data_IF_199687429533
#
_entry.id   IF_199687429533
#
_cell.length_a   1.000
_cell.length_b   1.000
_cell.length_c   1.000
_cell.angle_alpha   90.00
_cell.angle_beta   90.00
_cell.angle_gamma   90.00
#
_symmetry.space_group_name_H-M   'P 1'
#
loop_
_entity.id
_entity.type
_entity.pdbx_description
1 polymer ?
#
# COMPACT_ATOMS: atom_id res chain seq x y z
N UNK A 1 -9.12 36.90 58.41
CA UNK A 1 -10.64 37.48 58.81
C UNK A 1 -10.84 37.68 57.69
N UNK A 2 -11.93 37.07 56.68
CA UNK A 2 -13.34 38.21 56.64
C UNK A 2 -13.19 39.19 55.29
N UNK A 3 -13.01 39.13 54.53
CA UNK A 3 -14.17 38.76 53.97
C UNK A 3 -15.29 40.15 53.29
N UNK A 4 -15.14 40.64 52.00
CA UNK A 4 -16.21 41.30 51.23
C UNK A 4 -15.88 41.99 50.16
N UNK A 5 -16.24 41.33 48.73
CA UNK A 5 -17.69 40.90 48.17
C UNK A 5 -18.48 42.11 47.37
N UNK A 6 -17.75 41.77 45.83
CA UNK A 6 -18.89 42.52 44.84
C UNK A 6 -18.13 41.88 43.04
N UNK A 7 -19.00 41.15 43.11
CA UNK A 7 -19.94 40.84 41.76
C UNK A 7 -19.39 42.06 40.55
N UNK A 8 -19.19 41.39 39.70
CA UNK A 8 -19.16 42.08 38.09
C UNK A 8 -18.86 40.87 37.35
N UNK A 9 -19.92 39.92 36.70
CA UNK A 9 -20.94 40.13 35.94
C UNK A 9 -20.44 40.06 34.51
N UNK A 10 -20.74 38.44 34.26
CA UNK A 10 -20.43 38.45 32.91
C UNK A 10 -20.28 38.63 31.89
N UNK A 11 -19.40 38.52 30.97
CA UNK A 11 -19.21 38.61 29.11
C UNK A 11 -19.15 37.28 28.75
N UNK A 12 -20.17 37.19 28.28
CA UNK A 12 -20.44 35.65 27.34
C UNK A 12 -20.05 36.17 26.14
N UNK A 13 -18.50 35.51 25.44
CA UNK A 13 -18.49 35.46 23.82
C UNK A 13 -18.14 33.73 23.44
N UNK A 14 -19.42 33.44 22.84
CA UNK A 14 -19.76 32.16 22.33
C UNK A 14 -19.08 32.04 20.72
N UNK A 15 -18.57 31.94 21.05
CA UNK A 15 -17.57 31.87 19.14
C UNK A 15 -17.71 30.00 18.85
N UNK A 16 -18.29 29.88 18.06
CA UNK A 16 -18.61 29.09 17.07
C UNK A 16 -18.79 27.49 17.33
N UNK A 17 -20.14 27.67 17.13
CA UNK A 17 -20.82 26.02 16.50
C UNK A 17 -19.83 25.58 15.06
N UNK A 18 -18.91 24.96 15.35
CA UNK A 18 -18.31 23.95 14.67
C UNK A 18 -18.59 22.55 14.74
N UNK A 19 -19.95 22.33 14.21
CA UNK A 19 -20.58 20.87 13.83
C UNK A 19 -20.96 20.70 12.61
N UNK A 20 -20.28 19.89 11.83
CA UNK A 20 -20.74 19.49 10.41
C UNK A 20 -19.69 19.10 9.35
N UNK A 21 -19.48 17.65 9.96
CA UNK A 21 -18.80 16.43 8.90
C UNK A 21 -17.83 15.19 10.11
N UNK A 22 -18.72 14.34 10.58
CA UNK A 22 -18.20 13.22 11.34
C UNK A 22 -17.23 12.20 9.75
N UNK A 23 -16.21 12.55 9.57
CA UNK A 23 -15.09 11.73 8.74
C UNK A 23 -14.38 10.76 9.79
N UNK A 24 -14.86 9.87 10.49
CA UNK A 24 -13.84 8.38 11.06
C UNK A 24 -13.30 7.62 9.98
N UNK A 25 -11.95 8.09 10.03
CA UNK A 25 -10.78 7.23 9.58
C UNK A 25 -9.88 8.24 8.95
N UNK A 26 -8.68 8.60 9.90
CA UNK A 26 -7.43 9.29 9.50
C UNK A 26 -6.80 8.79 10.40
N UNK A 27 -6.45 7.27 10.21
CA UNK A 27 -5.41 6.31 10.78
C UNK A 27 -4.90 5.63 9.94
N UNK A 28 -4.81 6.32 8.20
CA UNK A 28 -3.82 5.24 7.19
C UNK A 28 -3.17 5.73 6.20
N UNK A 29 -3.37 7.49 7.06
CA UNK A 29 -2.08 8.10 5.90
C UNK A 29 -0.81 7.89 6.96
N UNK A 30 -0.61 7.49 8.45
CA UNK A 30 0.70 7.77 9.24
C UNK A 30 1.94 6.42 8.96
N UNK A 31 1.08 5.07 8.78
CA UNK A 31 1.98 3.99 8.73
C UNK A 31 2.75 4.13 7.15
N UNK A 32 2.01 4.45 6.33
CA UNK A 32 2.37 5.09 4.61
C UNK A 32 3.63 5.61 5.01
N UNK A 33 3.58 6.76 5.49
CA UNK A 33 4.89 7.68 5.39
C UNK A 33 6.08 6.85 6.49
N UNK A 34 5.45 5.67 7.18
CA UNK A 34 6.77 5.36 8.32
C UNK A 34 7.23 4.24 7.23
N UNK A 35 6.79 3.68 6.19
CA UNK A 35 7.23 3.00 5.49
C UNK A 35 8.42 3.29 4.77
N UNK A 36 8.12 4.62 3.84
CA UNK A 36 8.95 5.18 3.51
C UNK A 36 10.01 5.98 4.17
N UNK A 37 10.01 5.82 5.67
CA UNK A 37 11.08 6.08 6.61
C UNK A 37 11.51 5.43 7.27
N UNK A 38 11.41 4.28 7.30
CA UNK A 38 12.05 2.57 7.72
C UNK A 38 12.57 2.12 6.99
N UNK A 39 11.93 1.63 5.32
CA UNK A 39 12.49 0.66 4.16
C UNK A 39 12.43 1.74 3.14
N UNK A 40 13.52 2.72 2.73
CA UNK A 40 14.07 3.38 1.93
C UNK A 40 13.50 3.21 0.29
N UNK A 41 13.36 3.86 -0.63
CA UNK A 41 12.93 3.46 -1.91
C UNK A 41 13.53 2.71 -2.60
N UNK A 42 13.47 1.27 -3.06
CA UNK A 42 14.00 0.02 -3.84
C UNK A 42 15.18 0.92 -4.22
N UNK A 43 16.31 0.12 -4.83
CA UNK A 43 16.94 0.43 -5.98
C UNK A 43 16.67 -0.73 -7.32
N UNK A 44 15.71 -1.18 -6.72
CA UNK A 44 15.75 -2.60 -7.98
C UNK A 44 14.63 -3.11 -7.33
N UNK A 45 13.11 -3.58 -8.24
CA UNK A 45 12.35 -4.18 -8.03
C UNK A 45 12.27 -5.74 -9.47
N UNK A 46 12.74 -7.03 -8.98
CA UNK A 46 12.11 -7.78 -10.02
C UNK A 46 11.13 -8.97 -9.97
N UNK A 47 10.68 -8.82 -11.07
CA UNK A 47 9.11 -10.00 -11.25
C UNK A 47 9.71 -11.55 -12.01
N UNK A 48 9.93 -12.54 -11.09
CA UNK A 48 9.94 -13.77 -11.78
C UNK A 48 8.65 -14.38 -11.87
N UNK A 49 8.37 -14.49 -13.21
CA UNK A 49 7.07 -15.20 -13.61
C UNK A 49 7.41 -16.83 -13.37
N UNK A 50 6.21 -17.00 -12.76
CA UNK A 50 5.43 -18.25 -12.14
C UNK A 50 4.86 -18.79 -13.99
N UNK A 51 5.52 -19.46 -14.88
CA UNK A 51 5.35 -20.25 -15.97
C UNK A 51 3.98 -21.32 -15.98
N UNK A 52 4.11 -22.01 -14.21
CA UNK A 52 3.06 -22.87 -14.44
C UNK A 52 2.07 -22.35 -13.79
N UNK A 53 1.64 -21.54 -13.48
CA UNK A 53 0.48 -20.51 -13.04
C UNK A 53 -0.56 -20.41 -14.32
N UNK A 54 -1.51 -21.11 -15.08
CA UNK A 54 -2.81 -20.95 -15.60
C UNK A 54 -2.26 -20.56 -17.18
N UNK A 55 -2.57 -20.99 -18.07
CA UNK A 55 -2.36 -20.28 -19.84
C UNK A 55 -2.14 -19.54 -20.03
N UNK A 56 -1.92 -18.43 -19.48
CA UNK A 56 -1.42 -16.98 -19.88
C UNK A 56 0.15 -17.06 -19.58
N UNK A 57 0.92 -16.67 -20.80
CA UNK A 57 2.20 -16.34 -20.51
C UNK A 57 2.35 -15.33 -19.46
N UNK A 58 2.97 -15.41 -18.34
CA UNK A 58 3.52 -14.24 -18.03
C UNK A 58 5.25 -13.94 -18.25
N UNK A 59 5.88 -12.87 -18.05
CA UNK A 59 6.80 -12.95 -18.52
C UNK A 59 8.07 -12.42 -17.39
N UNK A 60 9.43 -12.25 -17.02
CA UNK A 60 10.51 -11.66 -16.52
C UNK A 60 10.04 -10.66 -16.35
N UNK A 61 10.24 -9.43 -15.38
CA UNK A 61 10.24 -7.94 -15.39
C UNK A 61 11.53 -7.36 -14.35
N UNK A 62 11.87 -5.82 -15.08
CA UNK A 62 13.08 -5.73 -13.71
C UNK A 62 12.52 -4.28 -14.09
N UNK A 63 12.33 -3.65 -12.84
CA UNK A 63 12.14 -2.31 -12.49
C UNK A 63 13.49 -1.44 -12.10
N UNK A 64 14.11 -0.91 -12.65
CA UNK A 64 15.18 0.19 -12.53
C UNK A 64 14.86 1.45 -12.38
N UNK A 65 14.24 1.74 -12.91
CA UNK A 65 13.47 3.68 -13.21
C UNK A 65 13.02 3.94 -12.19
N UNK A 66 13.15 5.16 -11.59
CA UNK A 66 12.55 5.61 -9.85
C UNK A 66 11.11 6.26 -10.35
N UNK A 67 10.29 6.28 -11.85
CA UNK A 67 9.01 6.28 -11.79
C UNK A 67 8.58 5.22 -11.58
N UNK A 68 9.07 4.09 -12.46
CA UNK A 68 7.79 2.64 -12.48
C UNK A 68 8.19 2.02 -10.51
N UNK A 69 9.75 2.48 -10.39
CA UNK A 69 9.54 1.71 -8.54
C UNK A 69 8.60 2.27 -7.74
N UNK A 70 8.43 3.69 -7.78
CA UNK A 70 7.18 4.61 -6.85
C UNK A 70 5.98 3.64 -7.27
N UNK A 71 5.75 3.57 -8.76
CA UNK A 71 4.85 2.60 -9.18
C UNK A 71 4.03 1.37 -8.20
N UNK A 72 5.42 0.63 -8.32
CA UNK A 72 5.37 -0.55 -7.53
C UNK A 72 5.23 -0.18 -6.04
N UNK A 73 6.07 0.48 -5.84
CA UNK A 73 5.79 0.90 -4.02
C UNK A 73 5.07 1.49 -3.44
N UNK A 74 3.93 2.63 -4.53
CA UNK A 74 2.58 3.14 -4.07
C UNK A 74 2.11 1.93 -3.98
N UNK A 75 1.51 0.74 -5.27
CA UNK A 75 0.82 -0.09 -4.73
C UNK A 75 0.83 -1.38 -3.97
N UNK A 76 2.61 -1.48 -3.60
CA UNK A 76 2.15 -1.86 -1.59
C UNK A 76 1.90 -1.39 -0.95
N UNK A 77 1.95 -0.21 -0.93
CA UNK A 77 1.79 0.81 -0.15
C UNK A 77 0.17 0.92 0.35
N UNK A 78 -0.64 1.10 -0.48
CA UNK A 78 -1.94 0.93 -0.56
C UNK A 78 -2.64 -0.20 -0.35
N UNK A 79 -2.06 -1.25 -0.79
CA UNK A 79 -2.17 -3.01 -0.32
C UNK A 79 -3.20 -3.24 0.77
N UNK A 80 -3.76 -3.44 0.90
CA UNK A 80 -5.18 -3.42 2.19
C UNK A 80 -5.14 -5.01 2.53
N UNK A 81 -5.15 -5.28 4.20
CA UNK A 81 -5.13 -6.28 4.53
C UNK A 81 -5.79 -6.96 4.60
N UNK A 82 -5.80 -8.61 4.02
CA UNK A 82 -7.33 -9.38 3.70
C UNK A 82 -7.45 -10.19 5.70
N UNK A 83 -8.58 -10.47 5.31
CA UNK A 83 -9.32 -11.60 7.04
C UNK A 83 -9.10 -12.73 6.23
N UNK A 84 -9.33 -14.09 7.07
CA UNK A 84 -9.15 -15.44 6.53
C UNK A 84 -7.81 -15.76 6.45
N UNK A 85 -8.19 -17.14 5.57
CA UNK A 85 -6.85 -18.13 5.52
C UNK A 85 -6.95 -17.81 3.85
N UNK A 86 -6.07 -17.61 3.04
CA UNK A 86 -5.63 -17.94 2.13
C UNK A 86 -5.29 -19.01 1.47
N UNK A 87 -6.04 -19.44 0.52
CA UNK A 87 -5.32 -20.54 -1.02
C UNK A 87 -5.52 -20.28 -2.38
N UNK A 88 -4.18 -20.15 -2.28
CA UNK A 88 -3.62 -18.90 -3.84
C UNK A 88 -2.50 -19.60 -4.29
N UNK A 89 -2.10 -19.42 -5.85
CA UNK A 89 -1.12 -19.69 -6.22
C UNK A 89 -0.49 -18.07 -6.94
N UNK A 90 0.79 -17.99 -6.88
CA UNK A 90 1.51 -16.38 -7.29
C UNK A 90 1.86 -17.02 -8.54
N UNK A 91 1.55 -15.62 -9.25
CA UNK A 91 1.92 -15.60 -10.87
C UNK A 91 3.34 -14.88 -10.95
N UNK A 92 3.65 -14.18 -9.61
CA UNK A 92 4.96 -13.68 -9.81
C UNK A 92 5.68 -14.11 -8.43
N UNK A 93 6.86 -14.27 -8.13
CA UNK A 93 7.51 -13.78 -7.19
C UNK A 93 8.56 -12.38 -7.50
N UNK A 94 8.12 -11.51 -6.83
CA UNK A 94 8.32 -10.40 -6.70
C UNK A 94 9.55 -10.03 -5.51
N UNK A 95 10.52 -9.49 -6.39
CA UNK A 95 11.94 -9.47 -5.37
C UNK A 95 12.21 -7.89 -5.01
N UNK A 96 12.07 -7.08 -3.85
CA UNK A 96 12.32 -5.92 -3.84
C UNK A 96 13.65 -5.72 -3.11
N UNK A 97 14.60 -4.91 -3.98
CA UNK A 97 15.87 -4.66 -3.31
C UNK A 97 16.28 -3.60 -2.79
N UNK A 98 16.53 -3.55 -1.90
CA UNK A 98 16.82 -1.93 -1.32
C UNK A 98 18.34 -1.57 -1.61
N UNK A 99 18.13 -0.06 -0.80
CA UNK A 99 19.47 0.65 -1.49
C UNK A 99 21.07 0.11 -0.08
N UNK A 100 20.31 -0.72 0.52
CA UNK A 100 21.43 -1.43 1.69
C UNK A 100 21.83 -2.87 0.81
N UNK A 101 21.11 -3.41 0.02
CA UNK A 101 21.49 -4.52 -0.03
C UNK A 101 20.36 -5.78 0.00
N UNK A 102 19.68 -4.85 1.39
CA UNK A 102 18.27 -6.17 1.90
C UNK A 102 17.63 -6.47 0.68
N UNK A 103 16.88 -7.51 0.89
CA UNK A 103 15.65 -7.58 -0.10
C UNK A 103 14.40 -8.54 0.81
N UNK A 104 13.45 -7.63 0.27
CA UNK A 104 11.96 -8.36 0.45
C UNK A 104 11.40 -8.99 -0.54
N UNK A 105 11.01 -10.09 -0.26
CA UNK A 105 10.15 -11.14 -1.32
C UNK A 105 8.38 -11.24 -0.76
N UNK A 106 8.21 -11.06 -1.77
CA UNK A 106 6.27 -10.96 -1.85
C UNK A 106 6.04 -12.11 -3.03
N UNK A 107 5.00 -12.55 -3.13
CA UNK A 107 4.30 -13.33 -3.89
C UNK A 107 3.24 -12.54 -4.01
N UNK A 108 2.92 -12.14 -5.72
CA UNK A 108 2.15 -10.94 -6.41
C UNK A 108 1.03 -11.90 -7.39
N UNK A 109 -0.09 -12.14 -7.46
CA UNK A 109 -1.10 -12.25 -8.58
C UNK A 109 -2.00 -11.02 -8.42
N UNK A 110 -1.79 -10.75 -9.97
CA UNK A 110 -2.58 -9.81 -10.94
C UNK A 110 -3.46 -10.26 -11.77
N UNK A 111 -3.59 -11.05 -12.43
CA UNK A 111 -4.44 -11.68 -13.31
C UNK A 111 -4.11 -10.48 -14.72
N UNK A 112 -5.50 -10.91 -16.15
CA UNK A 112 -4.77 -10.00 -17.11
C UNK A 112 -6.21 -9.54 -17.11
N UNK A 113 -7.46 -9.91 -15.80
CA UNK A 113 -8.75 -9.34 -16.01
C UNK A 113 -8.59 -7.31 -15.41
N UNK A 114 -9.34 -6.44 -16.17
CA UNK A 114 -9.24 -5.18 -15.79
C UNK A 114 -9.75 -5.15 -14.12
N UNK A 115 -10.75 -5.78 -14.27
CA UNK A 115 -11.77 -5.56 -12.74
C UNK A 115 -11.09 -6.04 -11.89
N UNK A 116 -9.96 -6.95 -11.64
CA UNK A 116 -9.26 -8.21 -10.61
C UNK A 116 -8.17 -7.04 -10.01
N UNK A 117 -8.79 -6.93 -8.37
CA UNK A 117 -7.69 -6.17 -7.98
C UNK A 117 -6.54 -7.62 -7.71
N UNK A 118 -5.48 -6.92 -7.09
CA UNK A 118 -4.35 -7.91 -7.02
C UNK A 118 -3.87 -8.28 -5.65
N UNK A 119 -3.42 -9.47 -5.71
CA UNK A 119 -3.35 -10.06 -4.20
C UNK A 119 -1.72 -10.04 -4.16
N UNK A 120 -1.15 -9.44 -2.89
CA UNK A 120 0.13 -9.26 -2.35
C UNK A 120 0.59 -10.22 -1.14
N UNK A 121 1.82 -11.53 -1.25
CA UNK A 121 1.54 -12.01 0.32
C UNK A 121 3.20 -11.87 0.34
N UNK A 122 3.49 -11.31 1.94
CA UNK A 122 5.40 -11.59 2.11
C UNK A 122 5.04 -12.80 1.80
N UNK A 123 6.95 -13.09 1.43
CA UNK A 123 7.29 -14.34 1.94
C UNK A 123 7.68 -14.79 3.44
N UNK A 124 8.06 -14.07 3.95
CA UNK A 124 8.14 -13.91 5.25
C UNK A 124 7.16 -14.36 6.51
N UNK A 125 5.83 -13.78 5.91
CA UNK A 125 4.81 -14.17 6.56
C UNK A 125 4.07 -14.59 5.54
N UNK A 126 3.75 -15.86 5.21
CA UNK A 126 2.44 -16.11 4.22
C UNK A 126 1.35 -16.03 4.65
N UNK A 127 0.33 -16.33 5.77
CA UNK A 127 -0.60 -15.70 6.73
C UNK A 127 -1.26 -15.02 6.78
N UNK A 128 -1.02 -13.72 5.90
CA UNK A 128 -1.11 -12.35 5.77
C UNK A 128 -1.34 -12.13 4.54
N UNK A 129 -2.49 -12.08 3.93
CA UNK A 129 -2.45 -11.37 2.20
C UNK A 129 -2.96 -9.86 2.35
N UNK A 130 -2.75 -9.62 1.48
CA UNK A 130 -3.03 -7.96 1.13
C UNK A 130 -3.76 -7.86 -0.31
N UNK A 131 -4.64 -6.93 -0.42
CA UNK A 131 -5.48 -6.78 -1.50
C UNK A 131 -5.34 -5.38 -2.06
N UNK A 132 -4.51 -5.27 -3.25
CA UNK A 132 -3.94 -4.39 -3.86
C UNK A 132 -4.96 -3.53 -4.73
N UNK A 133 -5.69 -2.42 -4.55
CA UNK A 133 -6.71 -2.37 -4.95
C UNK A 133 -6.56 -1.59 -6.69
N UNK A 134 -7.92 -1.60 -7.00
CA UNK A 134 -8.21 -1.84 -8.45
C UNK A 134 -7.39 -1.20 -9.48
N UNK A 135 -7.09 0.15 -8.80
CA UNK A 135 -6.66 1.08 -9.95
C UNK A 135 -4.91 1.05 -9.92
N UNK A 136 -4.81 0.53 -8.89
CA UNK A 136 -3.27 0.50 -8.63
C UNK A 136 -2.77 -1.04 -8.81
N UNK A 137 -3.45 -2.08 -8.86
CA UNK A 137 -3.28 -3.61 -9.99
C UNK A 137 -3.28 -3.08 -11.42
N UNK A 138 -4.28 -2.86 -11.74
CA UNK A 138 -4.21 -1.74 -13.25
C UNK A 138 -2.80 -1.20 -13.72
N UNK A 139 -2.85 -0.17 -12.66
CA UNK A 139 -1.39 0.63 -12.54
C UNK A 139 -0.22 -0.09 -13.04
N UNK A 140 -0.40 -1.11 -11.94
CA UNK A 140 0.79 -2.17 -12.10
C UNK A 140 0.80 -3.15 -13.98
N UNK A 141 -0.07 -3.69 -14.17
CA UNK A 141 -0.38 -4.16 -15.66
C UNK A 141 0.16 -3.38 -16.33
N UNK A 142 -0.11 -2.36 -16.83
CA UNK A 142 0.08 -1.46 -17.32
C UNK A 142 1.68 -1.32 -17.70
N UNK A 143 2.39 -0.79 -16.82
CA UNK A 143 3.82 -0.65 -16.23
C UNK A 143 4.57 -2.32 -16.88
N UNK A 144 3.55 -3.12 -16.37
CA UNK A 144 4.60 -4.85 -16.56
C UNK A 144 4.43 -4.54 -18.63
N UNK A 145 3.20 -4.17 -18.84
CA UNK A 145 3.24 -4.34 -20.41
C UNK A 145 3.83 -3.65 -20.78
N UNK A 146 4.15 -2.77 -20.82
CA UNK A 146 5.46 -1.82 -21.56
C UNK A 146 6.81 -2.16 -21.15
N UNK A 147 7.40 -3.01 -20.74
CA UNK A 147 8.33 -4.30 -20.31
C UNK A 147 8.63 -4.84 -21.31
N UNK A 148 7.18 -5.28 -21.07
CA UNK A 148 6.96 -7.20 -22.12
C UNK A 148 6.82 -6.79 -24.28
N UNK A 149 6.28 -5.93 -24.38
CA UNK A 149 6.38 -4.94 -25.28
C UNK A 149 6.99 -4.85 -26.21
#
# INVERSE_FOLDING_TARGET
MRHFGSLMVLILAVFMTGCGASDSNRLDGKEAQRLEQEEGIPSLITLSCNQNLDSRPCRDVEFDRSDEIRIVTEAIFKAERMQGILDYAAEYTMSMTNVDGSVTVYDLLLGSDPKMQGLLVNQKDTTIGYTIPLVEANRLRQIIQRRID
#
